data_IF_989253889715
#
_entry.id   IF_989253889715
#
_cell.length_a   1.000
_cell.length_b   1.000
_cell.length_c   1.000
_cell.angle_alpha   90.00
_cell.angle_beta   90.00
_cell.angle_gamma   90.00
#
_symmetry.space_group_name_H-M   'P 1'
#
loop_
_entity.id
_entity.type
_entity.pdbx_description
1 polymer ?
#
# COMPACT_ATOMS: atom_id res chain seq x y z
N UNK A 1 5.58 18.44 20.48
CA UNK A 1 6.74 18.16 19.55
C UNK A 1 5.50 17.74 18.48
N UNK A 2 5.47 17.91 17.21
CA UNK A 2 5.11 17.31 16.03
C UNK A 2 6.04 16.00 15.85
N UNK A 3 6.02 14.90 15.35
CA UNK A 3 6.55 13.64 14.75
C UNK A 3 6.56 13.13 13.50
N UNK A 4 5.54 13.20 12.79
CA UNK A 4 5.55 12.93 11.63
C UNK A 4 4.43 14.00 10.90
N UNK A 5 4.98 13.34 9.68
CA UNK A 5 3.81 14.44 8.27
C UNK A 5 3.10 13.62 7.58
N UNK A 6 1.84 14.03 7.23
CA UNK A 6 0.71 13.45 6.49
C UNK A 6 0.52 13.93 5.14
N UNK A 7 0.99 13.02 4.20
CA UNK A 7 0.99 14.16 2.74
C UNK A 7 0.40 13.27 1.70
N UNK A 8 -0.74 14.04 1.26
CA UNK A 8 -1.78 13.37 -0.06
C UNK A 8 -0.80 14.18 -1.17
N UNK A 9 -0.72 13.52 -1.90
CA UNK A 9 -0.51 13.63 -3.41
C UNK A 9 -1.07 13.11 -4.16
N UNK A 10 -1.63 13.71 -5.25
CA UNK A 10 -2.43 13.19 -6.49
C UNK A 10 -1.54 13.09 -8.09
N UNK A 11 -1.54 11.57 -8.41
CA UNK A 11 -0.45 11.31 -9.21
C UNK A 11 -0.79 10.82 -10.66
N UNK A 12 -0.86 11.51 -11.89
CA UNK A 12 -1.21 10.92 -13.15
C UNK A 12 -1.15 9.42 -13.46
N UNK A 13 -2.32 9.43 -13.79
CA UNK A 13 -2.19 7.77 -14.32
C UNK A 13 -1.79 7.25 -15.42
N UNK A 14 -2.16 7.97 -16.51
CA UNK A 14 -2.30 8.32 -17.96
C UNK A 14 -1.07 9.46 -18.42
N UNK A 15 0.09 10.13 -17.27
CA UNK A 15 0.57 11.36 -17.46
C UNK A 15 1.65 11.00 -16.62
N UNK A 16 2.76 11.76 -16.80
CA UNK A 16 4.18 11.48 -16.22
C UNK A 16 3.98 13.00 -15.22
N UNK A 17 2.82 12.92 -13.94
CA UNK A 17 3.16 13.88 -12.94
C UNK A 17 3.12 13.46 -11.65
N UNK A 18 3.08 15.02 -10.74
CA UNK A 18 2.91 14.27 -9.28
C UNK A 18 3.16 15.81 -9.03
N UNK A 19 1.57 15.94 -8.13
CA UNK A 19 1.59 17.50 -7.16
C UNK A 19 0.64 16.95 -5.90
N UNK A 20 1.89 17.52 -4.44
CA UNK A 20 1.23 17.54 -3.58
C UNK A 20 0.40 18.62 -3.11
N UNK A 21 -0.64 17.76 -2.93
CA UNK A 21 -2.40 18.78 -2.63
C UNK A 21 -2.52 19.05 -0.93
N UNK A 22 -2.29 17.92 -0.36
CA UNK A 22 -2.19 18.44 0.69
C UNK A 22 -1.38 18.46 2.17
N UNK A 23 -0.66 18.90 2.93
CA UNK A 23 0.08 18.52 4.29
C UNK A 23 -0.28 18.41 5.63
N UNK A 24 -0.31 17.93 6.19
CA UNK A 24 -0.38 17.95 7.78
C UNK A 24 0.63 17.74 8.55
N UNK A 25 0.91 18.27 9.74
CA UNK A 25 2.08 18.09 10.76
C UNK A 25 1.52 17.85 12.17
N UNK A 26 1.56 16.42 12.09
CA UNK A 26 0.87 15.58 13.24
C UNK A 26 1.47 14.78 14.18
N UNK A 27 0.94 14.84 15.41
CA UNK A 27 1.17 13.74 16.49
C UNK A 27 0.84 12.93 16.59
N UNK A 28 0.43 11.80 15.53
CA UNK A 28 -1.11 11.34 15.35
C UNK A 28 -2.27 11.56 14.64
N UNK A 29 -2.52 10.94 13.96
CA UNK A 29 -3.77 11.62 13.32
C UNK A 29 -5.07 10.17 13.30
N UNK A 30 -6.07 10.33 13.64
CA UNK A 30 -7.22 9.17 14.14
C UNK A 30 -7.65 8.86 12.54
N UNK A 31 -8.19 7.46 12.62
CA UNK A 31 -9.16 7.37 11.37
C UNK A 31 -9.85 7.93 10.87
N UNK A 32 -10.68 8.74 11.78
CA UNK A 32 -11.98 9.55 11.36
C UNK A 32 -11.63 10.91 10.24
N UNK A 33 -10.47 11.31 11.05
CA UNK A 33 -9.77 12.97 10.56
C UNK A 33 -9.12 12.91 9.07
N UNK A 34 -8.37 11.32 9.24
CA UNK A 34 -7.67 11.12 7.94
C UNK A 34 -8.79 10.78 6.72
N UNK A 35 -10.12 9.47 7.20
CA UNK A 35 -10.74 9.99 6.46
C UNK A 35 -11.68 11.28 5.44
N UNK A 36 -11.98 12.29 6.21
CA UNK A 36 -12.76 13.21 6.36
C UNK A 36 -11.69 13.97 5.58
N UNK A 37 -10.24 14.49 5.51
CA UNK A 37 -9.44 14.69 5.23
C UNK A 37 -9.35 14.20 3.30
N UNK A 38 -9.16 13.18 3.43
CA UNK A 38 -9.60 12.30 1.90
C UNK A 38 -10.63 13.12 1.09
N UNK A 39 -11.61 12.60 2.08
CA UNK A 39 -13.39 12.84 1.25
C UNK A 39 -13.31 14.64 0.83
N UNK A 40 -12.56 15.81 1.32
CA UNK A 40 -12.28 16.78 1.06
C UNK A 40 -11.59 17.23 0.18
N UNK A 41 -10.03 16.30 -0.10
CA UNK A 41 -9.33 16.74 -0.85
C UNK A 41 -9.85 16.35 -2.25
N UNK A 42 -11.13 14.51 -2.42
CA UNK A 42 -11.95 14.97 -3.06
C UNK A 42 -12.93 15.50 -3.83
N UNK A 43 -13.92 15.99 -3.01
CA UNK A 43 -14.65 17.27 -3.62
C UNK A 43 -13.65 18.43 -3.85
N UNK A 44 -12.40 18.75 -3.62
CA UNK A 44 -11.84 20.11 -4.18
C UNK A 44 -11.72 19.71 -5.67
N UNK A 45 -11.38 18.37 -5.42
CA UNK A 45 -10.10 17.83 -7.08
C UNK A 45 -11.30 17.85 -8.17
N UNK A 46 -12.76 17.27 -7.76
CA UNK A 46 -13.81 17.34 -8.67
C UNK A 46 -14.22 18.64 -9.30
N UNK A 47 -14.11 19.83 -8.65
CA UNK A 47 -13.94 20.87 -9.13
C UNK A 47 -13.12 21.13 -10.32
N UNK A 48 -12.05 20.57 -10.43
CA UNK A 48 -10.89 21.16 -11.16
C UNK A 48 -11.11 19.86 -12.38
N UNK A 49 -11.88 18.85 -12.65
CA UNK A 49 -11.99 18.01 -13.67
C UNK A 49 -11.23 16.90 -13.68
N UNK A 50 -10.35 16.93 -12.67
CA UNK A 50 -9.45 15.58 -12.45
C UNK A 50 -10.29 14.56 -12.26
N UNK A 51 -10.06 13.37 -12.89
CA UNK A 51 -11.16 11.95 -11.99
C UNK A 51 -10.29 11.54 -11.27
N UNK A 52 -10.38 11.16 -10.03
CA UNK A 52 -9.77 10.32 -9.08
C UNK A 52 -10.29 8.72 -9.41
N UNK A 53 -9.51 7.88 -9.46
CA UNK A 53 -9.52 6.58 -9.86
C UNK A 53 -9.26 5.45 -8.47
N UNK A 54 -8.45 5.58 -8.08
CA UNK A 54 -7.54 5.04 -7.12
C UNK A 54 -7.15 5.72 -6.04
N UNK A 55 -7.21 4.77 -4.90
CA UNK A 55 -6.44 5.30 -3.88
C UNK A 55 -5.53 4.41 -2.86
N UNK A 56 -4.03 5.14 -3.11
CA UNK A 56 -3.14 4.35 -3.06
C UNK A 56 -2.49 4.97 -1.41
N UNK A 57 -1.95 3.83 -0.64
CA UNK A 57 -1.61 4.06 0.77
C UNK A 57 -0.94 2.37 1.12
N UNK A 58 0.12 2.67 2.36
CA UNK A 58 0.85 1.53 2.99
C UNK A 58 -0.11 0.29 3.97
N UNK A 59 0.72 -0.60 3.93
CA UNK A 59 0.11 -1.52 4.73
C UNK A 59 -0.19 -1.45 6.66
N UNK A 60 -0.06 0.04 6.96
CA UNK A 60 -0.09 0.63 8.18
C UNK A 60 -2.21 0.11 8.30
N UNK A 61 -2.13 -0.49 9.81
CA UNK A 61 -3.58 -0.72 10.43
C UNK A 61 -4.44 0.58 10.29
N UNK A 62 -3.84 1.56 10.31
CA UNK A 62 -4.64 2.84 10.48
C UNK A 62 -5.20 3.11 9.26
N UNK A 63 -4.53 3.03 8.34
CA UNK A 63 -4.58 3.45 6.73
C UNK A 63 -5.44 2.25 6.05
N UNK A 64 -5.75 1.23 6.86
CA UNK A 64 -6.58 -0.01 6.38
C UNK A 64 -8.13 0.28 7.09
N UNK A 65 -7.89 0.79 8.17
CA UNK A 65 -9.24 1.30 9.24
C UNK A 65 -9.94 2.28 8.35
N UNK A 66 -8.84 3.29 7.64
CA UNK A 66 -9.53 4.71 7.03
C UNK A 66 -10.22 3.79 5.76
N UNK A 67 -9.76 3.35 4.78
CA UNK A 67 -10.60 2.79 3.94
C UNK A 67 -11.43 1.93 4.43
N UNK A 68 -11.93 1.29 5.23
CA UNK A 68 -12.71 0.19 5.61
C UNK A 68 -13.79 1.59 6.07
N UNK A 69 -13.87 3.06 6.81
CA UNK A 69 -14.77 4.15 7.13
C UNK A 69 -14.97 4.34 5.77
N UNK A 70 -14.12 4.79 4.65
CA UNK A 70 -14.34 4.82 3.35
C UNK A 70 -15.63 3.97 2.82
N UNK A 71 -15.98 3.02 3.08
CA UNK A 71 -16.76 1.78 2.42
C UNK A 71 -16.24 0.87 2.09
N UNK A 72 -14.91 0.35 2.02
CA UNK A 72 -14.26 -0.64 1.69
C UNK A 72 -14.27 -1.79 2.56
N UNK A 73 -13.90 -2.92 2.31
CA UNK A 73 -14.10 -4.35 3.09
C UNK A 73 -13.15 -4.40 2.57
N UNK A 74 -11.70 -5.48 3.35
CA UNK A 74 -10.34 -5.44 3.76
C UNK A 74 -10.52 -6.84 4.45
N UNK A 75 -11.80 -7.37 4.94
CA UNK A 75 -11.43 -8.48 5.44
C UNK A 75 -11.88 -9.84 4.35
N UNK A 76 -11.00 -10.48 4.50
CA UNK A 76 -10.53 -11.93 3.46
C UNK A 76 -12.18 -11.98 3.07
N UNK A 77 -13.18 -13.03 3.71
CA UNK A 77 -14.01 -13.51 3.59
C UNK A 77 -15.13 -12.37 2.53
N UNK A 78 -15.11 -11.23 2.40
CA UNK A 78 -15.86 -10.70 1.62
C UNK A 78 -15.18 -8.71 1.26
N UNK A 79 -13.87 -9.14 0.99
CA UNK A 79 -13.17 -8.45 0.25
C UNK A 79 -13.87 -7.68 -0.92
N UNK A 80 -13.55 -6.12 -0.59
CA UNK A 80 -14.20 -5.33 -1.12
C UNK A 80 -13.42 -4.21 -1.01
N UNK A 81 -12.28 -4.15 -2.38
CA UNK A 81 -11.34 -3.17 -2.17
C UNK A 81 -11.54 -1.76 -3.28
N UNK A 82 -13.06 -1.52 -2.92
CA UNK A 82 -13.48 -0.39 -3.62
C UNK A 82 -14.69 0.74 -2.84
N UNK A 83 -14.43 1.64 -2.85
CA UNK A 83 -15.52 2.43 -2.13
C UNK A 83 -16.18 3.84 -3.39
N UNK A 84 -17.57 3.66 -3.20
CA UNK A 84 -17.89 4.67 -4.04
C UNK A 84 -17.83 6.05 -3.55
N UNK A 85 -17.45 6.78 -4.99
CA UNK A 85 -17.40 8.13 -4.82
C UNK A 85 -19.11 8.90 -4.71
N UNK A 86 -18.80 9.86 -3.96
CA UNK A 86 -20.14 10.43 -2.87
C UNK A 86 -21.10 11.25 -4.47
N UNK A 87 -20.41 11.69 -5.34
CA UNK A 87 -21.45 12.48 -6.63
C UNK A 87 -21.22 11.54 -7.83
N UNK A 88 -20.78 10.94 -7.90
CA UNK A 88 -20.66 9.91 -9.44
C UNK A 88 -20.76 8.46 -9.61
N UNK A 89 -21.00 8.18 -7.78
CA UNK A 89 -21.28 6.21 -8.35
C UNK A 89 -20.14 5.67 -8.37
N UNK A 90 -19.19 6.05 -9.15
CA UNK A 90 -17.91 5.07 -9.47
C UNK A 90 -17.21 5.01 -8.75
N UNK A 91 -16.47 3.93 -9.05
CA UNK A 91 -15.99 3.10 -8.20
C UNK A 91 -14.40 3.78 -7.64
N UNK A 92 -13.98 4.02 -6.55
CA UNK A 92 -13.12 4.70 -6.40
C UNK A 92 -11.94 3.18 -5.42
N UNK A 93 -11.17 2.54 -6.25
CA UNK A 93 -10.10 1.67 -5.92
C UNK A 93 -9.15 2.04 -4.88
N UNK A 94 -8.95 0.74 -4.12
CA UNK A 94 -8.16 1.19 -3.30
C UNK A 94 -6.55 -0.15 -3.64
N UNK A 95 -5.32 0.60 -3.51
CA UNK A 95 -4.42 -0.09 -3.54
C UNK A 95 -3.36 -0.14 -2.38
N UNK A 96 -2.89 -1.03 -2.16
CA UNK A 96 -1.91 -1.05 -0.86
C UNK A 96 -0.61 -1.15 -1.53
N UNK A 97 0.43 -0.56 -1.26
CA UNK A 97 1.66 -0.61 -1.25
C UNK A 97 2.16 -2.07 -1.45
N UNK A 98 2.49 -2.49 -2.26
CA UNK A 98 2.36 -4.03 -2.82
C UNK A 98 4.05 -4.23 -2.28
N UNK A 99 5.49 -2.92 -2.52
CA UNK A 99 6.58 -3.04 -1.74
C UNK A 99 5.94 -3.24 -0.14
N UNK A 100 5.37 -2.23 0.61
CA UNK A 100 5.14 -2.78 1.85
C UNK A 100 5.05 -4.18 2.50
N UNK A 101 4.08 -4.67 1.74
CA UNK A 101 3.21 -6.13 1.89
C UNK A 101 4.07 -7.04 1.33
N UNK A 102 5.36 -7.10 0.32
CA UNK A 102 6.02 -8.13 0.33
C UNK A 102 7.25 -8.06 1.39
N UNK A 103 7.54 -6.66 1.75
CA UNK A 103 8.30 -6.55 3.00
C UNK A 103 7.89 -7.51 4.36
N UNK A 104 6.49 -7.01 4.84
CA UNK A 104 5.63 -7.73 5.49
C UNK A 104 5.60 -9.49 5.51
N UNK A 105 5.15 -9.81 4.35
CA UNK A 105 5.68 -11.24 4.26
C UNK A 105 6.46 -11.88 4.55
N UNK A 106 8.30 -10.75 4.01
CA UNK A 106 9.38 -11.65 4.14
C UNK A 106 10.18 -11.56 5.56
N UNK A 107 8.99 -10.63 6.39
CA UNK A 107 9.59 -10.42 8.13
C UNK A 107 8.89 -11.43 8.76
N UNK A 108 7.57 -11.55 8.56
CA UNK A 108 7.04 -12.68 8.68
C UNK A 108 7.29 -14.26 8.28
N UNK A 109 7.95 -14.35 7.58
CA UNK A 109 8.61 -15.71 7.10
C UNK A 109 9.56 -15.78 7.75
N UNK A 110 10.42 -14.72 8.00
CA UNK A 110 11.44 -14.24 8.50
C UNK A 110 11.85 -14.53 10.00
N UNK A 111 10.39 -14.18 10.94
CA UNK A 111 10.75 -14.35 12.28
C UNK A 111 10.42 -15.65 12.58
N UNK A 112 8.86 -16.71 11.65
CA UNK A 112 8.23 -17.75 11.93
C UNK A 112 9.00 -18.51 11.32
N UNK A 113 9.95 -18.29 10.34
CA UNK A 113 10.92 -19.79 9.66
C UNK A 113 10.22 -20.24 8.70
N UNK A 114 8.48 -21.11 9.14
CA UNK A 114 8.22 -21.75 8.31
C UNK A 114 6.53 -21.09 8.67
N UNK A 115 6.14 -21.04 7.43
CA UNK A 115 4.63 -20.93 6.89
C UNK A 115 3.79 -21.87 6.53
N UNK A 116 2.75 -22.23 6.79
CA UNK A 116 1.90 -23.43 5.88
C UNK A 116 0.67 -22.79 5.39
N UNK A 117 0.83 -23.58 4.11
CA UNK A 117 -0.19 -23.24 3.03
C UNK A 117 -1.22 -24.21 3.45
N UNK A 118 -2.86 -24.05 2.54
CA UNK A 118 -3.45 -24.78 2.50
C UNK A 118 -3.50 -26.22 2.03
N UNK A 119 -3.75 -27.51 2.65
CA UNK A 119 -3.19 -29.02 1.92
C UNK A 119 -1.75 -28.95 3.36
N UNK A 120 -1.45 -28.59 4.21
CA UNK A 120 -0.10 -29.15 4.90
C UNK A 120 0.95 -28.46 4.17
N UNK A 121 1.41 -27.77 2.90
CA UNK A 121 2.55 -27.58 2.53
C UNK A 121 3.50 -26.43 3.12
N UNK A 122 4.42 -26.25 3.05
CA UNK A 122 4.94 -25.78 3.72
C UNK A 122 6.54 -24.49 3.30
N UNK A 123 6.09 -23.33 3.10
CA UNK A 123 7.10 -21.82 2.84
C UNK A 123 8.18 -21.83 3.92
N UNK A 124 9.53 -22.36 3.57
CA UNK A 124 10.60 -22.15 4.85
C UNK A 124 11.59 -20.96 3.97
N UNK A 125 12.11 -20.69 5.17
CA UNK A 125 13.05 -19.15 5.14
C UNK A 125 14.49 -20.03 4.88
N UNK A 126 14.70 -21.12 5.12
CA UNK A 126 15.67 -21.99 4.52
C UNK A 126 16.15 -21.87 3.29
N UNK A 127 15.26 -21.95 2.09
CA UNK A 127 14.68 -22.24 0.76
C UNK A 127 15.84 -20.35 0.34
N UNK A 128 15.35 -19.17 0.96
CA UNK A 128 15.71 -17.77 0.87
C UNK A 128 16.98 -18.10 1.59
N UNK A 129 17.77 -18.41 1.89
CA UNK A 129 18.88 -18.47 2.85
C UNK A 129 19.85 -19.36 1.99
N UNK A 130 19.74 -20.46 1.15
CA UNK A 130 20.00 -21.20 0.19
C UNK A 130 20.26 -20.64 -1.25
N UNK A 131 19.17 -20.17 -1.80
CA UNK A 131 19.57 -19.22 -2.78
C UNK A 131 20.51 -17.91 -2.45
N UNK A 132 20.63 -17.08 -1.60
CA UNK A 132 21.86 -16.44 -1.01
C UNK A 132 23.10 -17.03 -1.25
N UNK A 133 23.14 -18.16 -0.99
CA UNK A 133 24.55 -18.52 -0.59
C UNK A 133 24.70 -19.60 -1.91
N UNK A 134 23.31 -19.66 -3.37
CA UNK A 134 24.23 -19.87 -4.32
C UNK A 134 24.23 -18.75 -5.22
N UNK A 135 23.72 -17.92 -4.76
CA UNK A 135 24.21 -16.25 -5.72
C UNK A 135 25.39 -16.37 -5.04
N UNK A 136 25.83 -15.85 -4.03
CA UNK A 136 27.24 -15.82 -3.70
C UNK A 136 28.20 -16.54 -4.03
N UNK A 137 28.13 -18.24 -4.20
CA UNK A 137 28.92 -18.58 -4.52
C UNK A 137 28.98 -19.58 -6.05
N UNK A 138 28.50 -19.01 -6.74
CA UNK A 138 28.14 -18.44 -8.24
C UNK A 138 28.99 -17.42 -8.90
N UNK A 139 29.97 -17.54 -10.02
CA UNK A 139 30.11 -16.23 -10.78
C UNK A 139 29.08 -15.14 -11.04
N UNK A 140 28.07 -15.64 -11.20
CA UNK A 140 26.57 -14.67 -11.51
C UNK A 140 26.50 -13.38 -10.70
N UNK A 141 27.21 -13.18 -9.80
CA UNK A 141 27.32 -11.57 -9.15
C UNK A 141 27.46 -10.66 -10.00
N UNK A 142 28.67 -11.12 -10.64
CA UNK A 142 29.01 -10.33 -11.99
C UNK A 142 28.22 -9.69 -13.21
N UNK A 143 27.56 -10.90 -13.40
CA UNK A 143 26.51 -10.46 -14.67
C UNK A 143 25.27 -9.78 -14.31
N UNK A 144 24.94 -9.75 -13.44
CA UNK A 144 23.59 -8.88 -12.72
C UNK A 144 24.05 -7.43 -12.89
N UNK A 145 25.00 -7.02 -12.36
CA UNK A 145 25.80 -5.57 -12.08
C UNK A 145 26.09 -5.00 -13.39
N UNK A 146 26.18 -5.85 -14.29
CA UNK A 146 26.77 -5.19 -15.23
C UNK A 146 25.48 -4.30 -16.30
N UNK A 147 24.67 -4.73 -16.39
CA UNK A 147 23.56 -4.92 -17.00
C UNK A 147 22.17 -4.59 -16.49
N UNK A 148 22.21 -3.10 -15.57
CA UNK A 148 21.14 -2.86 -14.90
C UNK A 148 21.67 -1.53 -15.02
#
# INVERSE_FOLDING_TARGET
>A
MTKDAFVIIVVGMNTSWKVPIAYYLINGINTEEKANIILNCFRELDTTGIIIKKLTFDGAANNLLMASKLGANLQYSELKLYFLHTNRNDKMHIIIDSCHIVKLLRNCLGDWKILYIMNGETIKWSYFKNLVNLQNESTYKYYMLLHN
#
